data_IF_672256059174
#
_entry.id   IF_672256059174
#
_cell.length_a   1.000
_cell.length_b   1.000
_cell.length_c   1.000
_cell.angle_alpha   90.00
_cell.angle_beta   90.00
_cell.angle_gamma   90.00
#
_symmetry.space_group_name_H-M   'P 1'
#
loop_
_entity.id
_entity.type
_entity.pdbx_description
1 polymer ?
#
# COMPACT_ATOMS: atom_id res chain seq x y z
N UNK A 1 -10.10 21.28 20.98
CA UNK A 1 -8.80 20.81 21.80
C UNK A 1 -8.57 20.30 20.86
N UNK A 2 -7.89 19.84 20.01
CA UNK A 2 -6.59 19.76 19.79
C UNK A 2 -5.96 18.40 19.95
N UNK A 3 -6.39 17.24 21.13
CA UNK A 3 -5.42 16.36 21.90
C UNK A 3 -4.74 15.65 20.78
N UNK A 4 -3.59 15.59 21.03
CA UNK A 4 -2.60 14.83 20.58
C UNK A 4 -2.71 13.60 21.42
N UNK A 5 -2.18 12.37 20.40
CA UNK A 5 -2.00 11.34 21.92
C UNK A 5 -0.89 11.28 22.47
N UNK A 6 -0.89 11.36 24.27
CA UNK A 6 0.62 11.16 24.80
C UNK A 6 1.61 10.05 24.84
N UNK A 7 0.57 8.93 23.76
CA UNK A 7 1.39 7.81 23.87
C UNK A 7 1.98 7.55 22.36
N UNK A 8 1.01 7.60 21.05
CA UNK A 8 1.95 7.78 20.35
C UNK A 8 2.21 9.08 19.33
N UNK A 9 1.97 10.20 20.01
CA UNK A 9 1.79 11.67 19.37
C UNK A 9 1.12 11.83 18.45
N UNK A 10 0.37 11.05 17.61
CA UNK A 10 -0.54 11.47 16.41
C UNK A 10 -1.63 12.39 17.05
N UNK A 11 -2.05 13.50 16.06
CA UNK A 11 -2.78 14.18 16.46
C UNK A 11 -4.51 13.58 15.39
N UNK A 12 -5.31 13.37 16.54
CA UNK A 12 -6.44 12.72 15.72
C UNK A 12 -7.01 12.71 14.01
N UNK A 13 -6.94 14.17 13.61
CA UNK A 13 -6.90 13.85 12.13
C UNK A 13 -5.73 12.96 11.43
N UNK A 14 -4.60 13.14 12.09
CA UNK A 14 -3.46 12.22 11.66
C UNK A 14 -3.75 10.87 11.58
N UNK A 15 -4.52 10.40 13.12
CA UNK A 15 -4.72 8.73 13.38
C UNK A 15 -6.03 8.38 12.41
N UNK A 16 -6.79 9.51 11.83
CA UNK A 16 -8.23 9.38 10.91
C UNK A 16 -7.28 9.36 9.31
N UNK A 17 -6.25 10.00 9.14
CA UNK A 17 -5.79 10.31 7.55
C UNK A 17 -5.07 8.46 7.58
N UNK A 18 -5.09 8.21 8.67
CA UNK A 18 -3.69 6.68 8.67
C UNK A 18 -4.64 5.55 8.47
N UNK A 19 -5.84 5.90 9.23
CA UNK A 19 -7.30 5.00 9.19
C UNK A 19 -7.69 4.55 7.89
N UNK A 20 -7.96 5.93 7.07
CA UNK A 20 -8.23 5.73 5.69
C UNK A 20 -7.58 5.14 4.75
N UNK A 21 -6.14 5.46 4.94
CA UNK A 21 -4.91 4.57 4.21
C UNK A 21 -4.95 3.62 4.64
N UNK A 22 -5.28 2.98 5.60
CA UNK A 22 -5.35 1.36 6.07
C UNK A 22 -6.32 0.51 5.56
N UNK A 23 -7.56 1.60 5.11
CA UNK A 23 -8.70 0.96 4.60
C UNK A 23 -9.74 0.06 6.36
N UNK A 24 -8.95 0.99 7.61
CA UNK A 24 -9.84 0.91 8.56
C UNK A 24 -10.60 1.68 9.39
N UNK A 25 -10.82 2.88 8.33
CA UNK A 25 -11.75 3.89 9.11
C UNK A 25 -12.76 3.79 9.98
N UNK A 26 -13.58 2.93 9.42
CA UNK A 26 -14.68 2.12 10.07
C UNK A 26 -14.64 1.86 12.01
N UNK A 27 -13.24 1.13 11.64
CA UNK A 27 -12.84 -0.09 12.50
C UNK A 27 -12.03 1.19 13.82
N UNK A 28 -11.50 2.14 13.06
CA UNK A 28 -11.09 3.53 13.77
C UNK A 28 -12.36 3.62 14.78
N UNK A 29 -13.55 4.52 13.98
CA UNK A 29 -14.44 5.29 14.42
C UNK A 29 -15.62 4.45 15.12
N UNK A 30 -15.07 2.97 14.97
CA UNK A 30 -16.51 2.27 15.88
C UNK A 30 -15.13 1.37 17.03
N UNK A 31 -14.20 2.13 17.25
CA UNK A 31 -12.79 2.26 18.76
C UNK A 31 -12.80 0.67 18.44
N UNK A 32 -12.60 0.16 17.57
CA UNK A 32 -12.09 -1.42 17.47
C UNK A 32 -10.39 -1.31 17.41
N UNK A 33 -10.19 -0.42 16.78
CA UNK A 33 -8.09 -0.17 16.83
C UNK A 33 -8.26 1.42 17.69
N UNK A 34 -6.79 1.80 18.23
CA UNK A 34 -6.76 2.83 18.73
C UNK A 34 -5.71 3.53 17.75
N UNK A 35 -5.41 4.73 18.30
CA UNK A 35 -4.54 5.71 17.54
C UNK A 35 -3.24 5.31 17.26
N UNK A 36 -2.88 4.49 18.46
CA UNK A 36 -1.58 3.97 18.77
C UNK A 36 -1.32 2.96 17.91
N UNK A 37 -2.49 1.37 17.75
CA UNK A 37 -2.23 0.85 17.12
C UNK A 37 -2.62 0.53 15.44
N UNK A 38 -2.92 1.84 15.06
CA UNK A 38 -2.66 2.30 13.80
C UNK A 38 -1.72 2.95 13.40
N UNK A 39 -1.03 3.65 14.40
CA UNK A 39 0.34 4.00 13.89
C UNK A 39 1.65 3.01 13.95
N UNK A 40 1.23 2.04 14.52
CA UNK A 40 2.27 1.02 14.71
C UNK A 40 2.18 -0.17 13.33
N UNK A 41 1.10 -0.13 13.22
CA UNK A 41 0.34 -0.67 11.75
C UNK A 41 1.36 -0.16 10.71
N UNK A 42 1.23 1.10 10.56
CA UNK A 42 1.67 2.21 9.67
C UNK A 42 3.39 1.64 9.58
N UNK A 43 3.46 2.03 10.92
CA UNK A 43 5.32 1.97 10.60
C UNK A 43 5.60 0.85 10.09
N UNK A 44 4.62 -0.62 10.62
CA UNK A 44 5.24 -1.83 10.03
C UNK A 44 5.25 -1.87 8.58
N UNK A 45 4.00 -1.72 7.91
CA UNK A 45 3.68 -1.27 6.57
C UNK A 45 5.05 -0.22 5.77
N UNK A 46 5.54 0.88 6.34
CA UNK A 46 6.51 1.50 5.82
C UNK A 46 7.77 -0.05 6.17
N UNK A 47 8.17 0.14 7.11
CA UNK A 47 9.37 -0.56 6.77
C UNK A 47 8.98 -1.48 6.21
N UNK A 48 8.27 -3.04 5.83
CA UNK A 48 7.94 -4.12 4.92
C UNK A 48 8.60 -3.52 3.25
N UNK A 49 7.43 -2.13 3.24
CA UNK A 49 8.10 -1.60 1.70
C UNK A 49 9.39 -1.05 1.69
N UNK A 50 10.13 -0.44 2.12
CA UNK A 50 11.59 -0.29 2.64
C UNK A 50 12.30 -1.47 1.93
N UNK A 51 11.58 -2.68 2.78
CA UNK A 51 12.67 -3.56 2.59
C UNK A 51 12.44 -4.55 1.46
N UNK A 52 11.60 -4.64 1.00
CA UNK A 52 11.24 -5.33 -0.35
C UNK A 52 11.72 -4.14 -1.34
N UNK A 53 11.67 -2.93 -1.53
CA UNK A 53 12.36 -1.92 -2.30
C UNK A 53 13.49 -1.66 -2.72
N UNK A 54 14.45 -2.43 -1.37
CA UNK A 54 16.19 -2.68 -1.09
C UNK A 54 16.39 -4.02 -1.56
N UNK A 55 15.79 -4.96 -1.59
CA UNK A 55 15.43 -5.83 -1.89
C UNK A 55 15.46 -5.98 -3.51
N UNK A 56 14.51 -5.55 -4.31
CA UNK A 56 14.29 -5.21 -5.86
C UNK A 56 15.51 -4.12 -6.35
N UNK A 57 16.51 -3.51 -5.56
CA UNK A 57 17.19 -3.04 -6.25
C UNK A 57 18.47 -3.83 -6.33
N UNK A 58 18.77 -4.45 -5.03
CA UNK A 58 19.57 -5.55 -4.96
C UNK A 58 19.76 -6.84 -6.00
N UNK A 59 18.07 -6.72 -6.29
CA UNK A 59 17.88 -7.75 -7.77
C UNK A 59 18.18 -7.05 -8.61
N UNK A 60 17.95 -6.11 -8.94
CA UNK A 60 18.31 -5.14 -9.94
C UNK A 60 19.89 -5.44 -10.70
N UNK A 61 20.59 -5.00 -9.09
CA UNK A 61 21.89 -4.41 -9.51
C UNK A 61 22.46 -5.69 -9.90
N UNK A 62 22.24 -6.95 -9.32
CA UNK A 62 22.50 -8.52 -9.83
C UNK A 62 22.65 -8.74 -11.06
N UNK A 63 21.08 -8.64 -11.02
CA UNK A 63 20.92 -9.27 -12.72
C UNK A 63 21.57 -8.72 -13.88
N UNK A 64 22.32 -7.03 -13.38
CA UNK A 64 23.05 -6.14 -14.36
C UNK A 64 24.49 -6.35 -14.19
N UNK A 65 24.90 -7.23 -13.44
CA UNK A 65 26.20 -7.82 -13.14
C UNK A 65 26.51 -8.93 -13.62
N UNK A 66 25.29 -9.48 -14.20
CA UNK A 66 25.68 -10.96 -14.94
C UNK A 66 24.98 -11.13 -16.01
N UNK A 67 26.27 -10.85 -17.03
CA UNK A 67 26.38 -11.05 -18.19
C UNK A 67 25.77 -10.26 -19.22
N UNK A 68 26.24 -9.30 -20.04
CA UNK A 68 25.80 -8.58 -21.03
C UNK A 68 25.44 -9.70 -22.08
N UNK A 69 24.53 -10.06 -22.14
CA UNK A 69 23.64 -10.90 -23.61
C UNK A 69 22.02 -9.91 -23.10
N UNK A 70 21.68 -9.45 -24.57
CA UNK A 70 20.61 -8.81 -25.04
C UNK A 70 19.87 -9.95 -25.32
N UNK A 71 18.57 -10.12 -24.87
CA UNK A 71 17.54 -10.92 -25.45
C UNK A 71 16.14 -9.36 -24.90
N UNK A 72 16.03 -9.13 -26.14
CA UNK A 72 14.84 -7.91 -25.87
C UNK A 72 13.63 -8.60 -25.54
N UNK A 73 13.25 -8.44 -24.53
CA UNK A 73 11.90 -8.55 -23.99
C UNK A 73 10.76 -8.05 -24.54
N UNK A 74 10.69 -8.71 -26.24
CA UNK A 74 8.85 -7.69 -26.23
C UNK A 74 8.02 -8.18 -25.04
N UNK A 75 7.78 -6.92 -25.07
CA UNK A 75 6.13 -6.71 -24.28
C UNK A 75 5.43 -7.26 -24.67
N UNK A 76 5.14 -8.51 -24.80
CA UNK A 76 3.06 -8.70 -25.45
C UNK A 76 2.70 -8.36 -24.52
N UNK A 77 2.03 -7.03 -24.77
CA UNK A 77 0.91 -6.45 -24.70
C UNK A 77 -0.28 -7.40 -25.02
N UNK A 78 -0.93 -8.04 -23.65
CA UNK A 78 -1.91 -9.24 -23.55
C UNK A 78 -3.18 -8.46 -23.48
N UNK A 79 -4.16 -8.63 -24.34
CA UNK A 79 -5.50 -8.19 -24.84
C UNK A 79 -6.15 -8.44 -23.53
N UNK A 80 -6.87 -7.49 -22.23
CA UNK A 80 -8.18 -7.69 -21.94
C UNK A 80 -8.68 -8.42 -22.73
N UNK A 81 -9.67 -9.29 -22.34
CA UNK A 81 -11.09 -9.85 -22.75
C UNK A 81 -11.54 -9.61 -22.08
N UNK A 82 -12.48 -8.02 -22.06
CA UNK A 82 -13.87 -7.56 -21.16
C UNK A 82 -14.87 -8.73 -21.13
N UNK A 83 -14.92 -9.75 -20.72
CA UNK A 83 -15.85 -10.93 -20.88
C UNK A 83 -16.73 -10.53 -19.09
N UNK A 84 -17.80 -9.56 -19.05
CA UNK A 84 -18.91 -9.94 -18.83
C UNK A 84 -19.93 -8.40 -17.95
N UNK A 85 -21.42 -8.20 -19.05
CA UNK A 85 -21.84 -7.36 -18.27
C UNK A 85 -22.55 -7.73 -16.62
N UNK A 86 -21.55 -7.01 -15.92
CA UNK A 86 -22.08 -6.45 -14.66
C UNK A 86 -23.64 -6.41 -14.22
N UNK A 87 -24.72 -7.07 -13.61
CA UNK A 87 -25.68 -7.29 -13.97
C UNK A 87 -26.61 -5.90 -13.42
N UNK A 88 -25.66 -4.85 -12.64
CA UNK A 88 -26.32 -3.68 -12.18
C UNK A 88 -25.60 -2.15 -12.76
N UNK A 89 -24.97 -2.54 -14.03
CA UNK A 89 -24.75 -1.38 -15.00
C UNK A 89 -25.70 -1.38 -16.13
N UNK A 90 -26.70 -0.46 -15.76
CA UNK A 90 -27.00 0.00 -16.60
C UNK A 90 -27.07 1.23 -16.96
N UNK A 91 -26.69 1.62 -18.23
CA UNK A 91 -26.57 2.77 -19.11
C UNK A 91 -27.63 3.63 -18.98
N UNK A 92 -27.85 4.78 -18.34
CA UNK A 92 -29.02 5.49 -18.79
C UNK A 92 -29.23 6.46 -20.20
#
# INVERSE_FOLDING_TARGET
MIGTCKNCGSTESQAIADAKTLGLQQEFQSGVYTCCQLAQWAQEQWAAWFEATHEDELKNRNELSGTADADETETVLVPVRFRQRVPWFRRA
#
